data_IF_756593901058
#
_entry.id   IF_756593901058
#
_cell.length_a   1.000
_cell.length_b   1.000
_cell.length_c   1.000
_cell.angle_alpha   90.00
_cell.angle_beta   90.00
_cell.angle_gamma   90.00
#
_symmetry.space_group_name_H-M   'P 1'
#
loop_
_entity.id
_entity.type
_entity.pdbx_description
1 polymer ?
#
# COMPACT_ATOMS: atom_id res chain seq x y z
N UNK A 1 -14.99 -25.26 -20.95
CA UNK A 1 -15.34 -24.47 -19.88
C UNK A 1 -15.40 -25.70 -18.72
N UNK A 2 -14.90 -25.74 -17.51
CA UNK A 2 -15.59 -26.59 -16.75
C UNK A 2 -16.38 -25.53 -16.22
N UNK A 3 -17.49 -26.52 -15.94
CA UNK A 3 -18.95 -26.26 -14.64
C UNK A 3 -18.85 -26.17 -13.75
N UNK A 4 -19.28 -25.22 -12.71
CA UNK A 4 -19.46 -25.07 -11.70
C UNK A 4 -20.26 -25.59 -11.14
N UNK A 5 -20.02 -26.65 -9.41
CA UNK A 5 -20.86 -27.15 -9.12
C UNK A 5 -21.76 -26.40 -7.64
N UNK A 6 -22.68 -26.91 -7.67
CA UNK A 6 -23.22 -26.23 -6.17
C UNK A 6 -22.91 -27.15 -4.78
N UNK A 7 -22.68 -26.81 -4.16
CA UNK A 7 -22.03 -26.97 -2.77
C UNK A 7 -22.96 -27.14 -1.86
N UNK A 8 -23.12 -27.89 -0.86
CA UNK A 8 -24.37 -28.41 0.10
C UNK A 8 -24.73 -27.03 1.08
N UNK A 9 -23.85 -26.28 0.86
CA UNK A 9 -23.93 -25.04 1.43
C UNK A 9 -24.78 -23.96 0.88
N UNK A 10 -25.18 -24.01 -0.18
CA UNK A 10 -25.75 -23.94 -1.90
C UNK A 10 -24.71 -22.68 -2.25
N UNK A 11 -23.87 -22.61 -2.55
CA UNK A 11 -22.45 -21.28 -2.56
C UNK A 11 -22.23 -22.58 -3.95
N UNK A 12 -22.14 -21.57 -5.26
CA UNK A 12 -21.69 -21.92 -6.17
C UNK A 12 -19.75 -22.17 -6.54
N UNK A 13 -19.30 -22.77 -6.88
CA UNK A 13 -17.91 -23.08 -6.89
C UNK A 13 -16.81 -24.61 -7.83
N UNK A 14 -15.79 -24.17 -7.97
CA UNK A 14 -14.85 -25.22 -8.68
C UNK A 14 -14.36 -26.25 -7.73
N UNK A 15 -14.23 -26.07 -6.34
CA UNK A 15 -13.11 -26.71 -5.64
C UNK A 15 -14.06 -27.89 -5.02
N UNK A 16 -12.70 -28.58 -3.94
CA UNK A 16 -13.43 -29.52 -3.32
C UNK A 16 -14.03 -29.72 -2.50
N UNK A 17 -14.25 -28.02 -1.71
CA UNK A 17 -14.57 -27.33 -0.66
C UNK A 17 -14.95 -26.41 -0.88
N UNK A 18 -16.38 -25.80 -0.22
CA UNK A 18 -16.65 -24.09 -0.20
C UNK A 18 -15.72 -23.23 -0.13
N UNK A 19 -14.98 -22.68 -0.57
CA UNK A 19 -14.33 -21.80 -0.17
C UNK A 19 -14.94 -20.22 0.80
N UNK A 20 -15.89 -20.41 0.76
CA UNK A 20 -17.12 -19.05 1.34
C UNK A 20 -17.34 -19.44 3.12
N UNK A 21 -17.59 -20.79 2.66
CA UNK A 21 -17.69 -21.55 4.23
C UNK A 21 -15.99 -21.15 4.91
N UNK A 22 -15.48 -21.53 4.55
CA UNK A 22 -13.84 -21.98 5.04
C UNK A 22 -13.58 -20.54 5.56
N UNK A 23 -13.60 -19.82 4.90
CA UNK A 23 -13.25 -17.83 4.84
C UNK A 23 -13.75 -17.99 6.19
N UNK A 24 -15.03 -18.20 6.45
CA UNK A 24 -15.75 -17.85 7.82
C UNK A 24 -15.37 -18.38 9.13
N UNK A 25 -15.25 -19.82 8.60
CA UNK A 25 -14.47 -20.32 9.73
C UNK A 25 -13.20 -19.48 9.93
N UNK A 26 -12.93 -19.64 9.20
CA UNK A 26 -11.19 -18.80 9.91
C UNK A 26 -11.12 -17.49 10.51
N UNK A 27 -12.47 -16.36 10.17
CA UNK A 27 -12.81 -15.39 10.75
C UNK A 27 -13.47 -15.39 12.30
N UNK A 28 -14.14 -16.52 12.37
CA UNK A 28 -14.59 -16.94 13.44
C UNK A 28 -13.69 -17.09 14.65
N UNK A 29 -12.76 -17.81 14.30
CA UNK A 29 -11.80 -18.71 15.13
C UNK A 29 -10.58 -17.51 15.78
N UNK A 30 -10.75 -16.29 15.44
CA UNK A 30 -9.78 -15.24 15.71
C UNK A 30 -10.30 -13.92 16.62
N UNK A 31 -11.74 -14.34 16.71
CA UNK A 31 -12.22 -12.84 17.55
C UNK A 31 -12.72 -13.04 18.78
N UNK A 32 -11.29 -13.23 19.87
CA UNK A 32 -11.92 -13.11 21.20
C UNK A 32 -10.40 -12.34 21.51
N UNK A 33 -10.42 -11.05 21.39
CA UNK A 33 -10.11 -9.92 22.02
C UNK A 33 -10.89 -9.06 22.03
N UNK A 34 -12.14 -8.42 22.98
CA UNK A 34 -12.62 -7.74 23.23
C UNK A 34 -11.70 -6.09 23.44
N UNK A 35 -11.87 -5.15 23.00
CA UNK A 35 -11.44 -4.15 23.43
C UNK A 35 -12.92 -3.04 23.31
N UNK A 36 -13.88 -2.27 23.96
CA UNK A 36 -14.77 -1.35 24.14
C UNK A 36 -14.95 -0.15 22.93
N UNK A 37 -16.67 -0.93 22.94
CA UNK A 37 -17.45 0.22 22.21
C UNK A 37 -17.48 1.43 22.79
N UNK A 38 -16.59 2.29 22.03
CA UNK A 38 -16.70 3.46 22.36
C UNK A 38 -17.57 4.23 21.29
N UNK A 39 -18.31 4.94 21.72
CA UNK A 39 -19.12 6.13 21.30
C UNK A 39 -19.38 5.92 19.49
N UNK A 40 -19.89 5.66 19.10
CA UNK A 40 -20.09 5.70 17.49
C UNK A 40 -21.23 6.54 17.01
N UNK A 41 -20.61 7.98 17.63
CA UNK A 41 -21.47 8.99 16.98
C UNK A 41 -21.47 9.25 15.23
N UNK A 42 -22.93 9.52 14.94
CA UNK A 42 -22.83 9.36 13.91
C UNK A 42 -21.43 10.64 13.06
N UNK A 43 -20.77 10.24 12.25
CA UNK A 43 -19.92 11.04 11.96
C UNK A 43 -20.20 10.88 10.37
N UNK A 44 -20.74 11.98 9.86
CA UNK A 44 -20.83 12.37 8.48
C UNK A 44 -19.84 11.78 7.93
N UNK A 45 -19.68 11.15 6.39
CA UNK A 45 -18.73 10.54 5.37
C UNK A 45 -18.11 11.30 4.72
N UNK A 46 -18.22 12.94 4.99
CA UNK A 46 -17.69 14.59 4.69
C UNK A 46 -16.55 14.58 5.52
N UNK A 47 -16.72 14.68 6.60
CA UNK A 47 -16.01 14.52 7.78
C UNK A 47 -14.64 13.86 7.64
N UNK A 48 -14.76 12.70 7.53
CA UNK A 48 -13.92 11.47 7.44
C UNK A 48 -13.17 11.77 5.88
N UNK A 49 -13.86 12.12 4.88
CA UNK A 49 -12.81 12.69 4.08
C UNK A 49 -11.97 14.07 4.11
N UNK A 50 -12.51 15.42 4.49
CA UNK A 50 -11.79 16.08 5.02
C UNK A 50 -10.41 15.54 6.43
N UNK A 51 -10.45 14.52 7.41
CA UNK A 51 -9.77 14.52 8.05
C UNK A 51 -8.67 13.52 7.63
N UNK A 52 -9.40 12.79 6.15
CA UNK A 52 -8.20 11.87 5.66
C UNK A 52 -7.40 12.79 5.35
N UNK A 53 -7.68 13.66 4.08
CA UNK A 53 -7.01 14.79 3.20
C UNK A 53 -5.97 15.81 3.56
N UNK A 54 -6.81 15.84 5.09
CA UNK A 54 -6.15 16.60 6.41
C UNK A 54 -4.61 15.97 6.79
N UNK A 55 -4.14 15.13 6.74
CA UNK A 55 -3.68 13.82 6.78
C UNK A 55 -2.47 13.76 5.91
N UNK A 56 -2.33 14.11 4.75
CA UNK A 56 -1.24 14.51 3.68
C UNK A 56 -0.45 15.96 4.51
N UNK A 57 -1.17 16.69 4.67
CA UNK A 57 -0.30 17.70 4.97
C UNK A 57 1.05 17.50 5.81
N UNK A 58 0.82 16.48 6.56
CA UNK A 58 1.90 16.04 7.48
C UNK A 58 3.26 15.00 6.72
N UNK A 59 2.73 14.41 5.71
CA UNK A 59 3.53 13.80 4.68
C UNK A 59 4.82 14.43 4.56
N UNK A 60 6.14 14.03 4.75
CA UNK A 60 7.27 14.17 4.63
C UNK A 60 7.28 14.76 2.42
N UNK A 61 6.19 14.25 1.68
CA UNK A 61 6.32 14.04 0.22
C UNK A 61 4.99 14.16 -0.27
N UNK A 62 4.82 14.50 -1.39
CA UNK A 62 3.21 14.01 -1.74
C UNK A 62 2.88 13.13 -2.67
N UNK A 63 1.83 12.45 -1.44
CA UNK A 63 1.13 11.27 -1.75
C UNK A 63 -0.05 10.90 -2.33
N UNK A 64 -0.48 12.48 -2.68
CA UNK A 64 -1.85 12.53 -3.43
C UNK A 64 -2.29 11.53 -4.77
N UNK A 65 -0.53 11.28 -5.35
CA UNK A 65 -0.59 10.31 -6.84
C UNK A 65 -0.79 9.42 -6.52
N UNK A 66 -0.96 8.76 -5.25
CA UNK A 66 -1.19 7.30 -4.85
C UNK A 66 -3.05 7.36 -5.02
N UNK A 67 -3.87 6.44 -5.85
CA UNK A 67 -5.18 5.93 -6.20
C UNK A 67 -5.99 5.66 -5.10
N UNK A 68 -5.59 4.48 -3.84
CA UNK A 68 -5.61 4.26 -3.14
C UNK A 68 -5.30 4.33 -1.45
N UNK A 69 -6.09 4.34 -0.89
CA UNK A 69 -5.53 4.23 1.01
C UNK A 69 -4.67 3.45 1.32
N UNK A 70 -4.84 2.64 0.96
CA UNK A 70 -3.81 1.21 1.26
C UNK A 70 -2.56 1.34 0.74
N UNK A 71 -2.36 2.33 -0.66
CA UNK A 71 -1.02 2.52 -0.82
C UNK A 71 -0.06 3.74 -0.66
N UNK A 72 -1.09 4.54 -0.05
CA UNK A 72 -0.99 5.28 0.79
C UNK A 72 -0.70 5.12 2.20
N UNK A 73 -0.64 3.99 2.85
CA UNK A 73 -0.54 3.94 4.05
C UNK A 73 0.59 3.06 4.10
N UNK A 74 0.99 2.15 3.29
CA UNK A 74 2.18 1.25 2.88
C UNK A 74 3.48 2.74 2.59
N UNK A 75 3.26 3.56 1.87
CA UNK A 75 4.23 4.70 1.49
C UNK A 75 4.67 5.18 2.75
N UNK A 76 3.83 5.59 4.09
CA UNK A 76 3.87 6.28 5.06
C UNK A 76 4.76 5.10 6.17
N UNK A 77 4.40 3.95 6.02
CA UNK A 77 5.25 2.59 6.50
C UNK A 77 6.64 2.78 6.16
N UNK A 78 6.65 3.07 5.02
CA UNK A 78 8.17 2.60 4.07
C UNK A 78 8.81 4.02 4.91
N UNK A 79 8.27 5.45 4.43
CA UNK A 79 8.95 6.38 4.50
C UNK A 79 9.21 6.56 6.38
N UNK A 80 8.57 5.98 7.34
CA UNK A 80 8.41 6.12 8.57
C UNK A 80 9.65 4.90 9.17
N UNK A 81 9.84 3.87 8.41
CA UNK A 81 10.79 2.78 8.85
C UNK A 81 12.14 3.30 8.12
N UNK A 82 12.38 4.19 6.54
CA UNK A 82 13.58 4.52 6.39
C UNK A 82 14.03 5.46 6.96
N UNK A 83 13.16 6.53 7.86
CA UNK A 83 13.68 7.64 8.40
C UNK A 83 14.14 7.30 9.98
N UNK A 84 13.72 6.16 10.60
CA UNK A 84 14.09 5.26 11.63
C UNK A 84 15.21 4.57 11.16
N UNK A 85 16.14 4.59 10.25
CA UNK A 85 17.56 3.67 9.91
C UNK A 85 16.63 2.30 9.31
N UNK A 86 16.05 2.10 9.01
CA UNK A 86 15.35 0.36 8.33
C UNK A 86 15.96 0.57 6.93
N UNK A 87 16.78 -0.86 6.53
CA UNK A 87 17.87 -0.64 5.46
C UNK A 87 16.15 -0.70 4.05
N UNK A 88 16.07 0.41 3.42
CA UNK A 88 15.20 0.01 1.96
C UNK A 88 15.33 -1.33 1.51
N UNK A 89 16.59 -2.05 1.59
CA UNK A 89 16.20 -3.36 0.76
C UNK A 89 15.16 -4.30 1.66
N UNK A 90 14.89 -3.97 2.27
CA UNK A 90 13.67 -4.87 2.81
C UNK A 90 12.39 -4.70 2.27
N UNK A 91 12.41 -2.92 2.04
CA UNK A 91 11.24 -2.86 0.97
C UNK A 91 11.43 -3.10 -0.48
N UNK A 92 12.29 -4.63 -1.16
CA UNK A 92 12.74 -4.78 -2.52
C UNK A 92 13.30 -3.19 -3.32
N UNK A 93 13.36 -2.48 -2.40
CA UNK A 93 14.27 -0.77 -3.20
C UNK A 93 15.39 -1.41 -3.80
N UNK A 94 15.91 -0.80 -4.59
CA UNK A 94 17.12 -1.11 -6.15
C UNK A 94 17.43 0.69 -6.13
N UNK A 95 18.75 0.61 -6.02
CA UNK A 95 19.42 1.80 -6.65
C UNK A 95 19.12 1.98 -8.39
N UNK A 96 19.50 2.94 -8.78
CA UNK A 96 18.46 3.32 -10.40
C UNK A 96 19.86 3.04 -11.11
N UNK A 97 20.24 2.72 -11.99
CA UNK A 97 20.95 1.90 -13.04
C UNK A 97 21.78 3.74 -13.20
N UNK A 98 20.73 4.40 -13.77
CA UNK A 98 21.39 5.70 -14.56
C UNK A 98 21.86 6.64 -13.20
N UNK A 99 21.31 6.77 -12.38
CA UNK A 99 21.56 7.43 -11.21
C UNK A 99 21.51 6.89 -10.00
N UNK A 100 22.80 6.01 -8.92
CA UNK A 100 23.28 5.40 -8.20
C UNK A 100 23.09 6.45 -6.96
N UNK A 101 22.46 7.39 -6.68
CA UNK A 101 22.46 8.29 -5.74
C UNK A 101 20.85 7.94 -5.59
N UNK A 102 20.22 7.81 -6.06
CA UNK A 102 18.65 7.27 -6.15
C UNK A 102 18.38 6.15 -6.26
N UNK A 103 17.26 6.02 -4.71
CA UNK A 103 16.97 4.94 -4.39
C UNK A 103 15.57 4.30 -5.02
N UNK A 104 14.97 3.50 -5.64
CA UNK A 104 13.53 3.40 -5.66
C UNK A 104 13.20 1.86 -5.14
N UNK A 105 12.16 2.25 -4.34
CA UNK A 105 11.24 1.23 -3.84
C UNK A 105 10.29 1.29 -4.40
N UNK A 106 9.50 -0.35 -4.52
CA UNK A 106 8.01 -0.23 -5.09
C UNK A 106 7.49 -0.01 -4.47
N UNK A 107 6.22 0.39 -4.57
CA UNK A 107 5.08 1.09 -3.58
C UNK A 107 3.89 0.34 -4.37
N UNK A 108 3.50 -1.29 -4.35
CA UNK A 108 2.70 -2.08 -5.52
C UNK A 108 3.43 -2.57 -6.70
N UNK A 109 2.06 -2.66 -8.02
CA UNK A 109 2.91 -2.96 -9.14
C UNK A 109 3.28 -1.55 -9.36
N UNK A 110 2.47 -0.72 -9.66
CA UNK A 110 1.97 0.78 -10.39
C UNK A 110 3.26 2.13 -10.08
N UNK A 111 3.52 1.87 -8.76
CA UNK A 111 4.06 3.34 -8.22
C UNK A 111 5.77 2.94 -7.64
N UNK A 112 5.86 3.74 -7.42
CA UNK A 112 7.79 3.63 -7.02
C UNK A 112 8.03 4.97 -6.43
N UNK A 113 8.63 4.96 -5.18
CA UNK A 113 9.00 5.54 -3.92
C UNK A 113 10.52 5.78 -4.03
N UNK A 114 10.79 7.38 -4.69
CA UNK A 114 11.99 7.53 -4.77
C UNK A 114 12.78 8.39 -3.43
N UNK A 115 14.21 7.61 -2.85
CA UNK A 115 14.85 8.26 -1.98
C UNK A 115 16.34 8.72 -2.59
N UNK A 116 16.54 9.99 -2.26
CA UNK A 116 18.39 10.09 -2.37
C UNK A 116 19.25 10.03 -1.29
N UNK A 117 20.67 9.64 -1.44
CA UNK A 117 21.47 9.11 -0.86
C UNK A 117 22.47 9.98 -0.98
N UNK A 118 22.66 11.09 -1.38
CA UNK A 118 23.90 12.10 -1.57
C UNK A 118 23.97 12.55 0.25
N UNK A 119 23.47 13.05 0.88
CA UNK A 119 23.84 13.77 2.04
C UNK A 119 23.98 12.39 3.14
N UNK A 120 24.02 10.84 2.52
CA UNK A 120 24.13 9.88 3.48
C UNK A 120 22.68 9.22 3.94
N UNK A 121 21.95 9.65 4.86
CA UNK A 121 21.11 8.77 4.81
C UNK A 121 19.80 9.31 4.09
N UNK A 122 19.36 7.93 3.36
CA UNK A 122 17.95 8.10 2.52
C UNK A 122 17.13 9.11 2.78
N UNK A 123 16.97 10.02 2.04
CA UNK A 123 15.89 11.05 1.76
C UNK A 123 14.76 11.08 1.03
N UNK A 124 13.32 10.94 1.59
CA UNK A 124 12.28 10.94 0.37
C UNK A 124 12.39 12.13 -0.69
N UNK A 125 12.23 11.67 -1.80
CA UNK A 125 12.04 12.72 -2.70
C UNK A 125 10.38 13.16 -3.21
N UNK A 126 9.90 11.75 -3.61
CA UNK A 126 9.01 12.01 -4.94
C UNK A 126 8.43 10.21 -4.52
N UNK A 127 6.79 10.33 -4.69
CA UNK A 127 6.58 9.41 -5.22
C UNK A 127 6.00 9.71 -6.66
N UNK A 128 6.23 8.25 -7.92
CA UNK A 128 6.46 8.50 -9.33
C UNK A 128 5.35 7.02 -9.95
N UNK A 129 3.98 6.85 -10.80
CA UNK A 129 3.71 6.07 -11.49
C UNK A 129 4.89 5.85 -12.13
N UNK A 130 4.46 4.33 -12.76
CA UNK A 130 5.84 3.39 -13.78
C UNK A 130 5.65 4.44 -14.99
N UNK A 131 4.62 5.13 -15.44
CA UNK A 131 4.43 5.53 -16.32
C UNK A 131 5.65 6.76 -16.87
N UNK A 132 5.20 8.03 -15.63
CA UNK A 132 6.39 9.13 -15.38
C UNK A 132 7.66 8.38 -15.17
N UNK A 133 8.00 7.94 -14.41
CA UNK A 133 9.65 7.23 -13.93
C UNK A 133 9.92 6.61 -15.47
N UNK A 134 9.52 6.27 -15.82
CA UNK A 134 10.01 5.97 -17.41
C UNK A 134 10.07 6.78 -18.46
N UNK A 135 9.00 7.55 -18.37
CA UNK A 135 9.82 8.98 -19.12
C UNK A 135 10.59 9.87 -18.82
N UNK A 136 11.26 9.90 -17.61
CA UNK A 136 12.59 10.73 -17.20
C UNK A 136 13.89 9.84 -17.80
N UNK A 137 13.71 8.80 -18.45
CA UNK A 137 14.90 8.18 -18.62
C UNK A 137 15.57 8.68 -19.75
N UNK A 138 16.77 8.98 -19.74
CA UNK A 138 17.36 9.66 -21.00
C UNK A 138 17.36 8.32 -22.02
N UNK A 139 17.02 8.73 -23.49
CA UNK A 139 16.82 8.00 -24.28
C UNK A 139 15.71 7.65 -25.21
N UNK A 140 14.62 8.34 -24.62
CA UNK A 140 13.43 8.43 -24.97
C UNK A 140 13.49 9.39 -26.15
N UNK A 141 13.86 9.19 -27.37
CA UNK A 141 13.53 10.36 -28.15
C UNK A 141 13.33 9.96 -29.24
#
# INVERSE_FOLDING_TARGET
MSRKKTFPCGHRGKGSFCLICATKEQRGASASEEAEPGDEGDRDPRDEKREWLATFEDDPIDLHVLPSKNLVLRARTILDAVSKGAPWHQFNGKRLRHDRDVISVPIGRRYRLLFRTDEGSPQPVEVLSHENYNATKPGRR
#
